data_IF_699467922937
#
_entry.id   IF_699467922937
#
_cell.length_a   1.000
_cell.length_b   1.000
_cell.length_c   1.000
_cell.angle_alpha   90.00
_cell.angle_beta   90.00
_cell.angle_gamma   90.00
#
_symmetry.space_group_name_H-M   'P 1'
#
loop_
_entity.id
_entity.type
_entity.pdbx_description
1 polymer ?
#
# COMPACT_ATOMS: atom_id res chain seq x y z
N UNK A 1 12.63 -31.79 -7.30
CA UNK A 1 12.67 -30.87 -6.99
C UNK A 1 13.77 -30.29 -6.12
N UNK A 2 15.41 -29.98 -6.54
CA UNK A 2 16.17 -30.10 -5.37
C UNK A 2 16.08 -28.73 -4.60
N UNK A 3 15.85 -28.69 -3.36
CA UNK A 3 16.17 -27.29 -1.97
C UNK A 3 16.80 -26.16 -2.92
N UNK A 4 17.89 -26.56 -3.21
CA UNK A 4 18.63 -25.04 -3.93
C UNK A 4 17.88 -24.68 -5.40
N UNK A 5 17.17 -25.74 -5.76
CA UNK A 5 16.61 -24.63 -7.33
C UNK A 5 15.21 -23.73 -6.84
N UNK A 6 14.75 -24.29 -5.80
CA UNK A 6 13.80 -23.75 -4.79
C UNK A 6 13.87 -22.23 -4.25
N UNK A 7 14.73 -22.04 -3.55
CA UNK A 7 15.45 -21.25 -3.03
C UNK A 7 16.33 -20.30 -3.98
N UNK A 8 16.53 -20.56 -5.00
CA UNK A 8 17.28 -19.29 -5.76
C UNK A 8 15.80 -18.72 -7.12
N UNK A 9 15.23 -19.54 -6.96
CA UNK A 9 13.28 -19.26 -7.35
C UNK A 9 13.07 -18.11 -6.58
N UNK A 10 12.78 -18.43 -5.10
CA UNK A 10 12.58 -17.85 -4.31
C UNK A 10 13.35 -16.35 -4.09
N UNK A 11 14.18 -16.52 -4.36
CA UNK A 11 15.34 -14.95 -4.21
C UNK A 11 15.28 -14.28 -5.81
N UNK A 12 14.48 -15.11 -6.90
CA UNK A 12 15.05 -14.38 -7.95
C UNK A 12 13.15 -13.51 -7.95
N UNK A 13 12.07 -14.15 -6.71
CA UNK A 13 10.55 -13.48 -7.00
C UNK A 13 10.88 -12.45 -6.04
N UNK A 14 11.43 -12.63 -4.93
CA UNK A 14 12.07 -11.36 -4.07
C UNK A 14 12.75 -10.01 -5.10
N UNK A 15 13.52 -10.54 -5.60
CA UNK A 15 14.35 -9.66 -6.12
C UNK A 15 13.50 -8.69 -7.52
N UNK A 16 12.61 -9.25 -8.14
CA UNK A 16 11.55 -8.83 -9.11
C UNK A 16 10.40 -8.18 -8.51
N UNK A 17 9.89 -8.48 -7.61
CA UNK A 17 9.04 -8.05 -6.48
C UNK A 17 9.57 -6.38 -6.00
N UNK A 18 10.76 -6.79 -5.36
CA UNK A 18 11.71 -5.21 -5.07
C UNK A 18 11.62 -4.26 -5.76
N UNK A 19 12.30 -4.89 -7.09
CA UNK A 19 12.21 -3.55 -8.75
C UNK A 19 10.81 -3.10 -8.85
N UNK A 20 9.74 -4.18 -9.12
CA UNK A 20 8.27 -3.68 -8.70
C UNK A 20 7.89 -2.61 -8.00
N UNK A 21 8.51 -2.73 -6.60
CA UNK A 21 8.06 -1.96 -6.14
C UNK A 21 9.18 -0.46 -5.83
N UNK A 22 10.20 -0.67 -6.10
CA UNK A 22 10.53 0.59 -6.38
C UNK A 22 10.02 1.84 -6.80
N UNK A 23 8.83 1.25 -7.96
CA UNK A 23 8.53 2.67 -8.78
C UNK A 23 7.28 3.22 -8.10
N UNK A 24 6.44 2.60 -7.27
CA UNK A 24 5.28 2.73 -5.99
C UNK A 24 5.91 3.71 -5.47
N UNK A 25 7.18 3.38 -4.56
CA UNK A 25 8.05 3.41 -3.92
C UNK A 25 8.61 5.26 -4.03
N UNK A 26 9.00 5.27 -4.99
CA UNK A 26 9.27 6.90 -5.33
C UNK A 26 8.31 7.88 -5.71
N UNK A 27 6.94 7.28 -6.50
CA UNK A 27 5.79 7.96 -6.32
C UNK A 27 4.71 8.49 -4.55
N UNK A 28 5.18 7.51 -4.00
CA UNK A 28 4.36 7.32 -2.53
C UNK A 28 5.02 8.54 -1.44
N UNK A 29 6.93 8.25 -1.66
CA UNK A 29 7.43 9.44 -1.06
C UNK A 29 6.96 10.97 -1.32
N UNK A 30 6.39 10.91 -2.68
CA UNK A 30 6.34 12.39 -2.68
C UNK A 30 4.62 13.12 -2.25
N UNK A 31 3.63 11.72 -1.44
CA UNK A 31 2.51 11.89 -0.90
C UNK A 31 2.45 12.13 0.19
N UNK A 32 2.24 13.23 0.85
CA UNK A 32 1.82 12.79 2.69
C UNK A 32 1.24 11.90 2.90
N UNK A 33 -0.16 12.06 2.15
CA UNK A 33 -1.52 11.44 2.74
C UNK A 33 -0.86 9.92 2.88
N UNK A 34 -0.19 9.18 1.96
CA UNK A 34 0.30 7.51 1.81
C UNK A 34 1.57 7.61 2.45
N UNK A 35 2.11 8.72 3.05
CA UNK A 35 3.46 8.90 4.38
C UNK A 35 2.42 8.45 6.05
N UNK A 36 1.36 9.32 5.47
CA UNK A 36 0.45 9.44 6.64
C UNK A 36 -0.11 7.78 7.27
N UNK A 37 -0.68 7.73 6.22
CA UNK A 37 -1.41 6.41 6.10
C UNK A 37 -0.32 4.85 6.65
N UNK A 38 1.15 4.87 6.17
CA UNK A 38 1.89 4.44 6.63
C UNK A 38 2.48 3.88 8.13
N UNK A 39 1.85 5.45 8.93
CA UNK A 39 2.21 5.61 10.18
C UNK A 39 1.63 4.12 11.09
N UNK A 40 0.46 3.79 10.79
CA UNK A 40 -0.23 3.17 10.80
C UNK A 40 0.23 1.43 10.84
N UNK A 41 0.30 0.94 12.14
CA UNK A 41 0.98 -0.73 12.03
C UNK A 41 0.41 -1.63 11.17
N UNK A 42 0.93 -2.34 10.50
CA UNK A 42 0.48 -3.26 9.23
C UNK A 42 -0.06 -2.63 7.79
N UNK A 43 0.45 -0.95 7.74
CA UNK A 43 0.07 -0.31 6.22
C UNK A 43 1.26 0.06 5.86
N UNK A 44 1.61 -1.30 4.23
CA UNK A 44 2.52 -0.97 3.77
C UNK A 44 1.83 0.09 2.60
N UNK A 45 3.42 0.38 1.43
CA UNK A 45 2.93 1.29 0.95
C UNK A 45 1.97 0.45 -0.29
N UNK A 46 1.84 -0.35 -0.75
CA UNK A 46 1.08 -0.43 -1.58
C UNK A 46 -0.72 -0.49 -0.90
N UNK A 47 -1.54 -1.11 0.34
CA UNK A 47 -2.67 -0.69 0.89
C UNK A 47 -2.74 0.52 1.59
N UNK A 48 -1.44 1.60 1.62
CA UNK A 48 -2.07 3.02 1.70
C UNK A 48 -2.58 3.52 0.25
N UNK A 49 -1.58 3.02 -0.66
CA UNK A 49 -2.24 3.55 -2.14
C UNK A 49 -3.48 3.33 -2.34
N UNK A 50 -3.61 1.79 -2.38
CA UNK A 50 -4.57 1.26 -2.74
C UNK A 50 -5.71 1.77 -2.46
N UNK A 51 -5.87 2.15 -0.70
CA UNK A 51 -6.74 3.01 0.38
C UNK A 51 -6.84 4.45 0.01
N UNK A 52 -5.69 5.07 -0.40
CA UNK A 52 -6.01 6.24 -1.44
C UNK A 52 -6.65 6.59 -2.60
N UNK A 53 -6.77 5.44 -3.57
CA UNK A 53 -7.05 5.63 -4.52
C UNK A 53 -8.41 4.77 -4.62
N UNK A 54 -8.83 4.15 -3.81
CA UNK A 54 -10.06 3.60 -3.54
C UNK A 54 -11.28 5.09 -2.73
N UNK A 55 -10.66 5.92 -1.93
CA UNK A 55 -11.59 7.44 -1.49
C UNK A 55 -11.35 8.62 -2.50
N UNK A 56 -10.38 8.43 -3.80
CA UNK A 56 -9.82 9.20 -3.79
C UNK A 56 -9.06 10.73 -3.55
N UNK A 57 -9.55 11.77 -3.12
CA UNK A 57 -9.03 12.51 -2.33
C UNK A 57 -9.11 12.92 -0.91
N UNK A 58 -8.70 12.20 -0.04
CA UNK A 58 -8.91 12.20 1.48
C UNK A 58 -9.12 13.33 2.17
N UNK A 59 -8.71 14.76 1.44
CA UNK A 59 -9.03 16.01 2.37
C UNK A 59 -11.22 16.33 2.17
N UNK A 60 -11.29 15.34 1.02
CA UNK A 60 -12.95 15.63 1.43
C UNK A 60 -13.48 15.10 2.66
N UNK A 61 -12.75 14.44 3.35
CA UNK A 61 -13.84 13.76 4.39
C UNK A 61 -13.20 14.99 5.69
N UNK A 62 -14.25 15.45 6.22
CA UNK A 62 -14.30 15.92 7.88
C UNK A 62 -13.55 15.57 8.92
N UNK A 63 -14.14 13.90 8.69
CA UNK A 63 -13.95 13.18 10.25
C UNK A 63 -13.81 11.65 9.20
N UNK A 64 -12.80 10.61 10.19
CA UNK A 64 -13.02 9.74 9.65
C UNK A 64 -14.05 8.49 9.25
N UNK A 65 -14.97 8.81 10.42
CA UNK A 65 -16.70 8.39 10.18
C UNK A 65 -17.40 8.57 9.18
N UNK A 66 -17.07 9.63 8.40
CA UNK A 66 -17.50 9.60 6.94
C UNK A 66 -16.77 9.03 5.65
N UNK A 67 -15.31 8.57 6.27
CA UNK A 67 -14.72 7.77 5.05
C UNK A 67 -15.63 6.37 5.37
N UNK A 68 -16.17 5.96 6.64
CA UNK A 68 -16.80 4.81 7.07
C UNK A 68 -17.94 4.81 6.41
N UNK A 69 -18.74 5.58 6.09
CA UNK A 69 -20.17 5.43 5.54
C UNK A 69 -19.73 5.59 4.03
N UNK A 70 -18.88 6.13 3.51
CA UNK A 70 -18.42 6.49 1.71
C UNK A 70 -18.27 4.73 1.40
N UNK A 71 -17.75 3.73 2.31
CA UNK A 71 -17.39 2.57 2.13
C UNK A 71 -19.03 1.60 2.34
N UNK A 72 -20.00 2.38 2.57
CA UNK A 72 -20.98 1.62 2.81
C UNK A 72 -21.33 0.81 4.05
N UNK A 73 -19.71 1.18 5.06
CA UNK A 73 -20.00 0.58 6.44
C UNK A 73 -20.40 1.31 7.40
N UNK A 74 -21.70 1.23 7.17
CA UNK A 74 -22.86 1.86 8.60
C UNK A 74 -22.23 2.04 9.69
N UNK A 75 -22.72 2.64 10.82
CA UNK A 75 -22.46 3.14 12.21
C UNK A 75 -22.77 2.21 12.74
#
# INVERSE_FOLDING_TARGET
>A
MSIKTLLGTCETIERQLAKLEEKPQKIGNADANILLLQTIPRTDLITARTFKMSIGDPTKFSQSKNVRAYFGITP
#
